data_IF_491968080220
#
_entry.id   IF_491968080220
#
_cell.length_a   1.000
_cell.length_b   1.000
_cell.length_c   1.000
_cell.angle_alpha   90.00
_cell.angle_beta   90.00
_cell.angle_gamma   90.00
#
_symmetry.space_group_name_H-M   'P 1'
#
loop_
_entity.id
_entity.type
_entity.pdbx_description
1 polymer ?
#
# COMPACT_ATOMS: atom_id res chain seq x y z
N UNK A 1 5.48 -8.78 1.26
CA UNK A 1 4.07 -8.88 0.11
C UNK A 1 4.88 -8.85 -1.06
N UNK A 2 5.26 -10.14 -1.29
CA UNK A 2 5.45 -10.49 -2.75
C UNK A 2 4.68 -10.49 -4.01
N UNK A 3 4.96 -9.19 -4.64
CA UNK A 3 3.78 -9.01 -5.97
C UNK A 3 4.63 -9.72 -7.21
N UNK A 4 3.77 -11.41 -6.45
CA UNK A 4 4.38 -12.44 -7.68
C UNK A 4 3.91 -11.95 -8.90
N UNK A 5 4.83 -11.75 -9.39
CA UNK A 5 4.11 -11.16 -11.18
C UNK A 5 3.41 -12.35 -11.82
N UNK A 6 2.42 -12.08 -12.09
CA UNK A 6 1.33 -12.93 -12.68
C UNK A 6 2.10 -13.17 -13.97
N UNK A 7 2.10 -14.76 -14.23
CA UNK A 7 2.62 -14.91 -15.31
C UNK A 7 1.73 -14.75 -16.43
N UNK A 8 2.42 -13.62 -17.51
CA UNK A 8 1.15 -14.10 -18.46
C UNK A 8 0.69 -15.14 -19.48
N UNK A 9 -0.18 -15.52 -18.82
CA UNK A 9 -1.39 -16.63 -19.18
C UNK A 9 -2.07 -15.58 -20.50
N UNK A 10 -1.60 -15.97 -21.60
CA UNK A 10 -2.34 -15.46 -23.20
C UNK A 10 -4.38 -16.72 -22.79
N UNK A 11 -4.74 -15.60 -22.27
CA UNK A 11 -6.35 -15.77 -22.50
C UNK A 11 -6.51 -15.69 -24.23
N UNK A 12 -7.21 -16.93 -24.88
CA UNK A 12 -7.73 -17.37 -26.02
C UNK A 12 -8.91 -16.19 -26.51
N UNK A 13 -8.89 -15.35 -27.24
CA UNK A 13 -9.82 -14.45 -27.85
C UNK A 13 -11.20 -15.75 -28.16
N UNK A 14 -12.44 -15.45 -27.13
CA UNK A 14 -14.03 -15.91 -27.79
C UNK A 14 -14.18 -16.64 -26.25
N UNK A 15 -15.29 -15.37 -25.73
CA UNK A 15 -16.40 -15.94 -24.93
C UNK A 15 -17.17 -14.05 -24.79
N UNK A 16 -17.83 -13.92 -25.69
CA UNK A 16 -18.97 -12.86 -25.21
C UNK A 16 -20.53 -13.83 -25.77
N UNK A 17 -20.64 -13.37 -24.63
CA UNK A 17 -22.24 -13.20 -24.36
C UNK A 17 -23.03 -13.68 -23.22
N UNK A 18 -23.86 -12.96 -22.33
CA UNK A 18 -24.89 -13.38 -21.29
C UNK A 18 -24.88 -12.57 -19.93
N UNK A 19 -25.70 -12.11 -20.56
CA UNK A 19 -26.13 -11.16 -19.14
C UNK A 19 -26.46 -9.74 -18.95
N UNK A 20 -27.02 -9.15 -19.82
CA UNK A 20 -27.85 -8.09 -19.80
C UNK A 20 -29.16 -7.84 -18.97
N UNK A 21 -29.68 -7.40 -18.30
CA UNK A 21 -30.81 -6.62 -18.01
C UNK A 21 -31.24 -6.50 -16.29
N UNK A 22 -30.60 -5.02 -16.10
CA UNK A 22 -31.71 -4.11 -15.47
C UNK A 22 -31.11 -2.45 -15.27
N UNK A 23 -31.22 -1.85 -16.44
CA UNK A 23 -30.79 -0.45 -16.19
C UNK A 23 -31.82 0.23 -15.74
N UNK A 24 -31.80 0.76 -14.97
CA UNK A 24 -32.68 1.95 -14.09
C UNK A 24 -32.35 2.82 -15.18
N UNK A 25 -32.99 3.83 -15.83
CA UNK A 25 -32.38 4.56 -16.58
C UNK A 25 -32.51 6.29 -15.11
N UNK A 26 -31.17 6.56 -14.95
CA UNK A 26 -30.67 8.03 -14.87
C UNK A 26 -30.95 9.13 -16.45
N UNK A 27 -31.73 9.94 -16.09
CA UNK A 27 -31.23 11.21 -17.19
C UNK A 27 -30.01 11.29 -17.28
N UNK A 28 -29.57 11.34 -18.53
CA UNK A 28 -28.31 11.55 -19.61
C UNK A 28 -28.12 13.03 -19.20
N UNK A 29 -27.20 13.66 -18.28
CA UNK A 29 -26.97 15.01 -18.45
C UNK A 29 -26.10 15.49 -19.82
N UNK A 30 -26.73 16.73 -20.19
CA UNK A 30 -26.68 16.75 -21.86
C UNK A 30 -24.85 17.28 -21.78
N UNK A 31 -24.05 16.57 -22.70
CA UNK A 31 -22.69 17.58 -23.29
C UNK A 31 -21.47 16.82 -23.22
N UNK A 32 -21.55 15.70 -23.57
CA UNK A 32 -20.05 14.62 -23.58
C UNK A 32 -19.81 13.71 -24.57
N UNK A 33 -19.40 14.64 -25.64
CA UNK A 33 -19.99 13.57 -26.87
C UNK A 33 -18.20 13.72 -27.88
N UNK A 34 -16.97 14.59 -27.06
CA UNK A 34 -15.72 14.53 -27.09
C UNK A 34 -15.08 13.41 -26.57
N UNK A 35 -14.22 12.27 -26.47
CA UNK A 35 -14.15 12.00 -27.96
C UNK A 35 -13.53 10.26 -27.43
N UNK A 36 -14.34 9.11 -27.56
CA UNK A 36 -14.20 7.73 -27.81
C UNK A 36 -12.79 7.82 -28.40
N UNK A 37 -12.61 8.00 -29.59
CA UNK A 37 -11.49 8.07 -30.15
C UNK A 37 -9.75 8.60 -29.32
N UNK A 38 -10.18 9.81 -28.42
CA UNK A 38 -8.74 9.98 -27.76
C UNK A 38 -8.48 9.12 -26.87
N UNK A 39 -9.47 8.72 -26.20
CA UNK A 39 -9.59 7.49 -25.00
C UNK A 39 -8.82 6.18 -25.66
N UNK A 40 -9.67 5.94 -26.71
CA UNK A 40 -9.25 4.31 -27.76
C UNK A 40 -7.35 5.16 -27.90
N UNK A 41 -6.76 5.78 -28.61
CA UNK A 41 -5.48 6.11 -29.07
C UNK A 41 -4.85 6.05 -27.98
N UNK A 42 -5.23 6.75 -26.49
CA UNK A 42 -4.37 6.40 -25.72
C UNK A 42 -3.93 5.40 -25.01
N UNK A 43 -4.94 4.08 -25.04
CA UNK A 43 -4.85 2.82 -24.71
C UNK A 43 -4.05 1.88 -25.80
N UNK A 44 -3.74 2.37 -26.88
CA UNK A 44 -2.96 1.51 -27.81
C UNK A 44 -1.90 1.96 -27.82
N UNK A 45 -1.70 3.31 -27.43
CA UNK A 45 -0.21 3.94 -27.19
C UNK A 45 0.52 3.35 -25.67
N UNK A 46 -0.51 3.23 -24.62
CA UNK A 46 0.01 2.80 -23.87
C UNK A 46 0.09 1.60 -23.30
N UNK A 47 -0.61 0.94 -23.95
CA UNK A 47 -0.65 -1.20 -24.58
C UNK A 47 0.98 -1.22 -25.17
N UNK A 48 1.13 -0.25 -26.09
CA UNK A 48 2.73 -0.52 -26.91
C UNK A 48 3.87 0.22 -26.11
N UNK A 49 3.18 1.04 -24.61
CA UNK A 49 4.81 1.62 -24.28
C UNK A 49 6.41 0.69 -24.14
N UNK A 50 5.90 -0.94 -23.85
CA UNK A 50 7.32 -1.20 -23.40
C UNK A 50 8.08 -1.64 -24.30
N UNK A 51 7.45 -1.41 -26.06
CA UNK A 51 8.62 -1.59 -27.45
C UNK A 51 9.06 -0.62 -27.86
N UNK A 52 7.98 0.54 -27.39
CA UNK A 52 9.33 2.08 -27.94
C UNK A 52 9.13 3.21 -26.84
N UNK A 53 9.75 3.20 -25.82
CA UNK A 53 9.78 4.13 -24.88
C UNK A 53 9.67 5.52 -25.25
N UNK A 54 10.30 5.96 -26.11
CA UNK A 54 10.99 7.34 -26.23
C UNK A 54 9.90 7.66 -27.37
N UNK A 55 9.51 6.98 -28.59
CA UNK A 55 8.33 6.85 -29.53
C UNK A 55 6.59 7.52 -28.67
N UNK A 56 6.35 6.62 -27.84
CA UNK A 56 5.43 6.53 -27.04
C UNK A 56 5.17 7.73 -26.40
N UNK A 57 6.60 8.21 -25.28
CA UNK A 57 6.59 9.66 -24.59
C UNK A 57 5.67 10.55 -25.10
N UNK A 58 6.67 10.92 -26.73
CA UNK A 58 6.87 11.54 -27.96
C UNK A 58 5.02 11.95 -28.28
N UNK A 59 4.25 10.74 -28.19
CA UNK A 59 3.37 10.95 -28.92
C UNK A 59 2.22 10.83 -27.88
N UNK A 60 2.66 10.37 -26.48
CA UNK A 60 1.57 10.85 -25.34
C UNK A 60 1.78 12.11 -25.12
N UNK A 61 2.82 12.91 -24.99
CA UNK A 61 2.98 14.68 -25.00
C UNK A 61 2.29 15.44 -25.92
N UNK A 62 2.30 14.90 -27.12
CA UNK A 62 0.95 15.66 -28.29
C UNK A 62 -0.63 15.34 -27.86
N UNK A 63 -1.21 14.88 -26.73
CA UNK A 63 -2.18 14.67 -27.00
C UNK A 63 -2.56 15.37 -25.75
N UNK A 64 -3.78 16.43 -25.56
CA UNK A 64 -4.21 17.14 -25.03
C UNK A 64 -5.39 16.42 -23.92
N UNK A 65 -4.49 16.94 -22.55
CA UNK A 65 -5.34 15.78 -21.13
C UNK A 65 -7.01 16.87 -20.86
N UNK A 66 -6.96 17.92 -21.59
CA UNK A 66 -8.50 18.50 -21.09
C UNK A 66 -9.37 17.54 -22.10
N UNK A 67 -9.23 17.24 -23.36
CA UNK A 67 -10.08 16.11 -23.93
C UNK A 67 -10.44 15.04 -23.50
N UNK A 68 -9.27 14.40 -22.19
CA UNK A 68 -9.90 13.25 -21.83
C UNK A 68 -10.41 12.66 -20.89
N UNK A 69 -11.61 12.15 -20.57
CA UNK A 69 -12.11 11.50 -19.40
C UNK A 69 -11.40 12.27 -18.05
N UNK A 70 -11.41 11.90 -16.61
CA UNK A 70 -11.11 12.15 -15.51
C UNK A 70 -9.90 11.17 -15.54
N UNK A 71 -10.12 9.53 -15.60
CA UNK A 71 -9.35 8.77 -15.48
C UNK A 71 -8.91 8.53 -16.48
N UNK A 72 -8.62 8.58 -17.89
CA UNK A 72 -7.77 8.57 -18.90
C UNK A 72 -6.85 9.80 -18.44
N UNK A 73 -7.39 11.01 -18.31
CA UNK A 73 -6.56 12.02 -18.02
C UNK A 73 -5.26 11.83 -17.00
N UNK A 74 -5.92 11.12 -15.92
CA UNK A 74 -4.65 10.48 -14.82
C UNK A 74 -3.86 9.24 -15.56
N UNK A 75 -4.34 8.63 -16.20
CA UNK A 75 -3.68 7.97 -17.36
C UNK A 75 -2.70 8.33 -18.16
N UNK A 76 -3.15 8.81 -18.93
CA UNK A 76 -1.83 10.08 -19.72
C UNK A 76 -0.53 10.73 -18.77
N UNK A 77 -1.18 11.32 -17.64
CA UNK A 77 -0.18 11.76 -17.13
C UNK A 77 0.39 11.61 -16.12
N UNK A 78 0.18 9.95 -15.73
CA UNK A 78 1.15 9.05 -14.80
C UNK A 78 2.08 8.40 -16.46
N UNK A 79 1.67 7.96 -17.25
CA UNK A 79 2.14 7.95 -17.86
C UNK A 79 3.56 8.49 -18.82
N UNK A 80 3.16 9.70 -19.43
CA UNK A 80 4.21 10.93 -19.45
C UNK A 80 5.75 10.94 -18.33
N UNK A 81 4.95 10.90 -16.89
CA UNK A 81 5.90 11.32 -15.87
C UNK A 81 7.30 9.78 -15.86
N UNK A 82 5.73 8.50 -15.65
CA UNK A 82 6.44 7.65 -15.64
C UNK A 82 7.60 6.96 -16.56
N UNK A 83 6.94 7.00 -17.98
CA UNK A 83 7.78 6.87 -18.99
C UNK A 83 9.68 8.21 -18.74
N UNK A 84 9.21 8.96 -18.88
CA UNK A 84 10.03 10.14 -18.92
C UNK A 84 11.65 9.64 -17.96
N UNK A 85 10.76 9.09 -16.91
CA UNK A 85 11.78 8.95 -15.76
C UNK A 85 12.35 7.70 -16.34
N UNK A 86 11.63 6.87 -16.79
CA UNK A 86 12.41 5.36 -17.06
C UNK A 86 13.32 5.71 -18.53
N UNK A 87 12.95 6.03 -19.07
CA UNK A 87 14.30 6.94 -19.97
C UNK A 87 15.30 7.64 -19.50
N UNK A 88 15.27 8.55 -18.62
CA UNK A 88 16.13 9.34 -17.56
C UNK A 88 17.38 7.90 -16.94
N UNK A 89 16.21 7.38 -16.31
CA UNK A 89 16.76 6.01 -15.85
C UNK A 89 17.88 5.03 -16.85
N UNK A 90 17.18 4.80 -17.29
CA UNK A 90 17.82 3.97 -18.66
C UNK A 90 19.13 4.85 -19.18
N UNK A 91 19.15 5.96 -19.70
CA UNK A 91 20.07 7.01 -19.83
C UNK A 91 21.53 7.35 -19.06
N UNK A 92 20.61 8.06 -17.63
CA UNK A 92 22.10 8.35 -16.38
C UNK A 92 22.35 6.65 -16.05
N UNK A 93 21.86 5.76 -16.28
CA UNK A 93 22.51 4.33 -14.99
C UNK A 93 21.76 3.12 -16.08
N UNK A 94 22.53 3.50 -17.30
CA UNK A 94 22.60 1.97 -18.35
C UNK A 94 23.13 0.59 -17.44
N UNK A 95 22.30 -0.41 -17.62
CA UNK A 95 22.43 -1.55 -17.20
C UNK A 95 23.63 -1.94 -17.61
N UNK A 96 24.72 -2.58 -16.14
CA UNK A 96 26.05 -2.64 -16.64
C UNK A 96 25.79 -4.15 -17.67
N UNK A 97 26.89 -3.92 -18.17
CA UNK A 97 26.80 -5.21 -19.53
C UNK A 97 27.34 -6.24 -18.15
N UNK A 98 26.60 -7.06 -17.81
CA UNK A 98 26.80 -7.96 -16.75
C UNK A 98 26.17 -9.23 -17.99
N UNK A 99 26.34 -10.75 -18.87
CA UNK A 99 25.81 -11.10 -19.46
C UNK A 99 25.06 -11.99 -18.33
N UNK A 100 23.36 -12.39 -19.20
CA UNK A 100 22.21 -12.68 -18.98
C UNK A 100 22.03 -13.41 -17.93
N UNK A 101 22.07 -13.11 -16.62
CA UNK A 101 21.59 -13.76 -15.33
C UNK A 101 20.99 -12.31 -14.63
N UNK A 102 19.62 -12.85 -14.61
CA UNK A 102 18.43 -11.92 -13.87
C UNK A 102 18.74 -11.61 -12.89
N UNK A 103 19.49 -12.82 -12.03
CA UNK A 103 19.53 -12.68 -10.03
C UNK A 103 20.68 -11.55 -10.10
N UNK A 104 21.56 -11.02 -11.25
CA UNK A 104 22.53 -10.16 -11.32
C UNK A 104 21.76 -8.79 -11.37
N UNK A 105 20.72 -8.51 -11.61
CA UNK A 105 20.01 -7.13 -12.06
C UNK A 105 19.75 -6.62 -10.49
N UNK A 106 19.52 -7.62 -9.60
CA UNK A 106 19.06 -6.47 -8.28
C UNK A 106 20.02 -6.35 -7.47
N UNK A 107 21.07 -7.39 -7.52
CA UNK A 107 22.49 -7.05 -7.42
C UNK A 107 23.71 -6.56 -7.05
N UNK A 108 23.46 -5.41 -8.71
CA UNK A 108 24.23 -4.48 -8.92
C UNK A 108 23.59 -3.04 -8.93
N UNK A 109 22.29 -3.32 -8.24
CA UNK A 109 22.12 -1.92 -7.05
C UNK A 109 22.97 -1.31 -5.82
N UNK A 110 22.41 -2.74 -5.31
CA UNK A 110 22.92 -2.73 -4.05
C UNK A 110 24.64 -2.99 -3.83
N UNK A 111 25.43 -2.37 -5.38
CA UNK A 111 26.82 -2.26 -5.04
C UNK A 111 27.13 -0.85 -5.46
N UNK A 112 26.57 0.05 -5.86
CA UNK A 112 27.01 1.32 -6.50
C UNK A 112 26.50 2.07 -4.98
N UNK A 113 27.26 2.36 -3.69
CA UNK A 113 27.03 3.59 -2.69
C UNK A 113 26.88 4.51 -3.58
N UNK A 114 25.52 5.26 -2.40
CA UNK A 114 25.31 6.76 -2.82
C UNK A 114 24.75 6.79 -4.28
N UNK A 115 24.29 6.55 -4.63
CA UNK A 115 23.69 6.99 -5.81
C UNK A 115 21.95 7.63 -5.78
N UNK A 116 22.11 8.74 -4.95
CA UNK A 116 20.89 9.60 -4.42
C UNK A 116 19.94 9.81 -5.41
N UNK A 117 20.71 9.84 -6.55
CA UNK A 117 19.58 10.51 -8.06
C UNK A 117 19.23 9.36 -8.38
N UNK A 118 19.64 8.40 -8.57
CA UNK A 118 18.64 7.36 -8.96
C UNK A 118 17.77 6.79 -7.84
N UNK A 119 18.11 6.74 -7.08
CA UNK A 119 17.20 6.50 -5.52
C UNK A 119 16.18 7.58 -5.62
N UNK A 120 16.42 8.93 -6.20
CA UNK A 120 15.28 9.77 -6.40
C UNK A 120 14.42 9.64 -7.01
N UNK A 121 14.70 9.08 -8.68
CA UNK A 121 14.58 9.05 -9.58
C UNK A 121 13.31 7.80 -9.63
N UNK A 122 13.77 6.35 -9.16
CA UNK A 122 12.96 5.47 -8.26
C UNK A 122 11.84 5.78 -7.17
N UNK A 123 11.63 6.86 -6.27
CA UNK A 123 11.19 7.07 -5.26
C UNK A 123 10.09 7.94 -6.29
N UNK A 124 10.27 8.79 -7.36
CA UNK A 124 9.45 9.43 -8.10
C UNK A 124 8.76 8.81 -9.02
N UNK A 125 9.10 7.96 -9.34
CA UNK A 125 8.72 6.72 -10.32
C UNK A 125 7.50 5.76 -9.72
N UNK A 126 7.15 6.04 -8.21
CA UNK A 126 6.30 5.24 -7.68
C UNK A 126 5.29 6.08 -6.85
N UNK A 127 6.12 7.38 -6.86
CA UNK A 127 5.16 8.26 -5.80
C UNK A 127 4.47 9.01 -6.69
N UNK A 128 5.48 9.82 -7.43
CA UNK A 128 5.12 11.17 -8.00
C UNK A 128 5.96 12.42 -7.79
N UNK A 129 6.12 13.47 -8.91
CA UNK A 129 7.27 14.20 -9.19
C UNK A 129 7.47 15.31 -7.98
N UNK A 130 6.70 14.96 -6.83
CA UNK A 130 6.97 16.06 -5.73
C UNK A 130 7.53 15.37 -4.59
N UNK A 131 7.83 13.95 -4.72
CA UNK A 131 8.58 13.20 -3.94
C UNK A 131 9.93 13.40 -3.70
N UNK A 132 10.55 13.53 -2.30
CA UNK A 132 11.70 14.00 -1.96
C UNK A 132 12.23 13.73 -0.80
N UNK A 133 13.35 12.87 -1.04
CA UNK A 133 14.16 11.61 -0.04
C UNK A 133 14.29 12.57 1.50
N UNK A 134 14.91 14.05 0.98
CA UNK A 134 15.46 14.52 2.19
C UNK A 134 14.66 14.98 3.29
N UNK A 135 13.06 16.13 2.67
CA UNK A 135 11.78 16.16 3.10
C UNK A 135 11.15 14.56 3.67
N UNK A 136 10.91 13.61 2.92
CA UNK A 136 10.67 12.45 3.68
C UNK A 136 11.24 12.05 4.66
N UNK A 137 12.71 12.23 4.91
CA UNK A 137 13.64 11.14 5.96
C UNK A 137 13.22 12.55 7.51
N UNK A 138 13.09 13.88 7.42
CA UNK A 138 12.56 14.54 8.11
C UNK A 138 11.38 14.28 9.03
N UNK A 139 10.37 14.40 7.84
CA UNK A 139 9.01 14.10 8.59
C UNK A 139 9.04 12.20 9.12
N UNK A 140 9.47 11.11 8.76
CA UNK A 140 9.84 10.04 9.52
C UNK A 140 10.58 9.96 10.86
N UNK A 141 11.47 11.20 10.47
CA UNK A 141 12.15 10.94 12.27
C UNK A 141 11.08 11.75 12.74
N UNK A 142 10.45 12.72 12.50
CA UNK A 142 9.74 13.21 13.30
C UNK A 142 8.16 12.22 13.81
N UNK A 143 8.17 11.41 12.89
CA UNK A 143 6.59 10.63 12.84
C UNK A 143 7.27 8.82 14.10
N UNK A 144 8.68 8.92 14.22
CA UNK A 144 9.21 8.08 14.51
C UNK A 144 8.56 8.46 15.99
N UNK A 145 9.54 9.87 16.79
CA UNK A 145 9.40 10.23 17.65
C UNK A 145 8.03 10.63 17.97
N UNK A 146 7.08 10.73 17.27
CA UNK A 146 5.97 10.89 17.75
C UNK A 146 5.47 9.64 18.43
N UNK A 147 5.76 8.61 17.37
CA UNK A 147 4.89 7.20 17.55
C UNK A 147 5.49 6.75 19.04
N UNK A 148 6.73 6.57 19.24
CA UNK A 148 7.55 6.39 20.60
C UNK A 148 7.23 6.76 21.89
N UNK A 149 6.73 7.78 21.53
CA UNK A 149 6.22 8.65 22.63
C UNK A 149 4.65 8.35 23.53
N UNK A 150 4.45 8.38 22.32
CA UNK A 150 2.59 7.84 22.26
C UNK A 150 2.66 6.43 22.78
N UNK A 151 3.76 5.16 22.14
CA UNK A 151 4.19 4.09 22.73
C UNK A 151 4.44 4.00 24.24
N UNK A 152 5.21 4.84 24.62
CA UNK A 152 6.00 4.92 26.28
C UNK A 152 4.82 5.38 27.03
N UNK A 153 3.94 6.59 27.01
CA UNK A 153 2.38 6.69 27.53
C UNK A 153 1.57 5.35 27.64
N UNK A 154 1.68 4.92 27.11
CA UNK A 154 0.30 3.60 26.45
C UNK A 154 1.03 2.33 27.55
N UNK A 155 2.28 1.95 27.04
CA UNK A 155 3.15 1.00 28.02
C UNK A 155 3.27 1.27 29.42
N UNK A 156 3.57 2.83 29.73
CA UNK A 156 3.00 3.09 31.69
C UNK A 156 1.97 2.99 32.37
N UNK A 157 0.61 3.48 31.00
CA UNK A 157 -0.72 2.83 31.40
C UNK A 157 -0.64 1.33 31.84
N UNK A 158 -0.37 0.55 31.16
CA UNK A 158 -0.19 -0.91 31.06
C UNK A 158 0.24 -1.77 31.90
N UNK A 159 1.13 -0.50 32.98
CA UNK A 159 2.18 -0.94 33.84
C UNK A 159 3.62 -1.34 33.42
N UNK A 160 4.64 -1.09 32.14
CA UNK A 160 4.96 -1.61 31.98
C UNK A 160 6.06 -0.30 31.69
N UNK A 161 6.79 0.05 32.91
CA UNK A 161 7.42 1.51 32.49
C UNK A 161 9.20 1.24 32.73
N UNK A 162 9.81 0.47 32.23
CA UNK A 162 11.20 0.22 32.28
C UNK A 162 11.56 -0.05 30.84
N UNK A 163 12.92 0.26 30.77
CA UNK A 163 13.02 0.27 29.41
C UNK A 163 12.96 0.60 28.41
N UNK A 164 13.52 0.67 27.23
CA UNK A 164 13.01 1.52 25.61
C UNK A 164 11.64 1.05 25.74
N UNK A 165 11.11 1.00 24.40
CA UNK A 165 10.18 1.38 24.25
C UNK A 165 9.89 -0.17 22.80
N UNK A 166 10.98 -0.69 22.51
CA UNK A 166 11.36 -1.59 21.95
C UNK A 166 12.16 -3.00 23.01
N UNK A 167 12.26 -2.77 23.51
CA UNK A 167 12.11 -3.74 24.91
C UNK A 167 10.83 -4.17 25.56
N UNK A 168 10.01 -3.25 25.51
CA UNK A 168 8.61 -3.61 26.23
C UNK A 168 7.55 -3.98 25.32
N UNK A 169 7.96 -3.78 24.32
CA UNK A 169 7.58 -4.49 23.38
C UNK A 169 7.82 -5.94 23.07
N UNK A 170 8.85 -6.21 22.89
CA UNK A 170 9.61 -7.62 23.42
C UNK A 170 9.26 -8.38 24.34
N UNK A 171 9.34 -7.60 25.87
CA UNK A 171 8.35 -8.61 26.34
C UNK A 171 6.70 -8.49 26.65
N UNK A 172 6.42 -7.78 26.27
CA UNK A 172 5.09 -7.73 25.76
C UNK A 172 4.17 -8.98 24.53
N UNK A 173 5.40 -8.90 23.47
CA UNK A 173 5.24 -9.98 22.16
C UNK A 173 5.36 -11.41 22.64
N UNK A 174 6.31 -11.86 23.77
CA UNK A 174 6.39 -13.01 24.48
C UNK A 174 5.30 -13.30 25.88
N UNK A 175 4.24 -12.57 25.85
CA UNK A 175 3.32 -12.73 27.09
C UNK A 175 2.23 -13.81 26.93
N UNK A 176 2.26 -14.90 27.32
CA UNK A 176 1.30 -16.04 27.06
C UNK A 176 0.17 -15.50 26.91
N UNK A 177 -0.33 -14.55 27.75
CA UNK A 177 -1.52 -14.46 27.79
C UNK A 177 -1.99 -13.55 26.81
N UNK A 178 -1.62 -13.31 25.78
CA UNK A 178 -1.90 -12.33 24.46
C UNK A 178 -1.83 -13.20 23.63
N UNK A 179 -1.18 -14.49 23.29
CA UNK A 179 -0.73 -15.45 22.48
C UNK A 179 -2.24 -16.37 22.15
N UNK A 180 -2.40 -16.93 20.94
CA UNK A 180 -3.28 -17.62 20.94
C UNK A 180 -2.26 -19.04 21.17
N UNK A 181 -3.32 -20.44 21.14
CA UNK A 181 -2.52 -21.49 20.99
C UNK A 181 -2.37 -21.97 19.45
N UNK A 182 -1.58 -23.40 19.55
CA UNK A 182 -0.75 -23.16 18.46
C UNK A 182 -1.55 -24.59 17.57
N UNK A 183 -2.60 -24.32 17.73
CA UNK A 183 -3.58 -25.62 16.90
C UNK A 183 -4.79 -24.90 16.00
N UNK A 184 -5.45 -25.68 15.75
CA UNK A 184 -6.34 -25.29 15.03
C UNK A 184 -7.72 -24.89 15.69
N UNK A 185 -7.82 -25.07 17.54
CA UNK A 185 -9.02 -24.39 18.11
C UNK A 185 -8.40 -22.67 18.11
N UNK A 186 -6.69 -22.27 18.49
CA UNK A 186 -6.60 -21.13 18.00
C UNK A 186 -6.50 -20.29 17.39
N UNK A 187 -5.69 -21.27 15.80
CA UNK A 187 -5.92 -20.45 14.44
C UNK A 187 -7.84 -20.13 14.38
N UNK A 188 -9.10 -20.98 14.55
CA UNK A 188 -10.22 -20.29 14.55
C UNK A 188 -10.58 -19.52 15.53
N UNK A 189 -9.78 -19.26 16.49
CA UNK A 189 -10.35 -18.07 17.16
C UNK A 189 -9.92 -17.12 16.89
N UNK A 190 -8.49 -16.75 16.54
CA UNK A 190 -7.85 -16.02 16.26
C UNK A 190 -8.35 -15.17 14.61
N UNK A 191 -9.01 -16.12 13.53
CA UNK A 191 -10.04 -15.47 12.46
C UNK A 191 -11.85 -15.18 13.42
N UNK A 192 -11.80 -15.64 14.20
CA UNK A 192 -12.65 -15.36 14.51
C UNK A 192 -13.19 -14.25 15.41
N UNK A 193 -11.90 -13.38 16.04
CA UNK A 193 -11.37 -12.58 16.71
C UNK A 193 -11.35 -11.14 15.70
N UNK A 194 -10.72 -11.49 14.65
CA UNK A 194 -10.52 -10.64 13.60
C UNK A 194 -12.27 -10.40 13.12
N UNK A 195 -12.82 -10.89 12.63
CA UNK A 195 -13.76 -11.03 12.47
C UNK A 195 -14.74 -10.57 12.90
N UNK A 196 -14.87 -10.24 14.90
CA UNK A 196 -15.49 -9.93 15.44
C UNK A 196 -15.10 -7.58 15.03
N UNK A 197 -13.62 -7.93 15.29
CA UNK A 197 -12.88 -6.42 15.33
C UNK A 197 -13.06 -6.35 13.28
N UNK A 198 -13.75 -6.23 12.49
CA UNK A 198 -14.07 -6.10 11.43
C UNK A 198 -15.45 -5.53 11.13
N UNK A 199 -16.40 -6.29 12.23
CA UNK A 199 -17.42 -6.05 11.97
C UNK A 199 -17.68 -4.46 13.06
N UNK A 200 -16.59 -4.28 14.14
CA UNK A 200 -16.62 -2.84 14.91
C UNK A 200 -15.90 -2.06 14.37
N UNK A 201 -14.71 -2.34 13.26
CA UNK A 201 -15.04 -1.42 12.26
C UNK A 201 -15.88 -0.84 10.92
N UNK A 202 -16.61 -1.70 10.54
CA UNK A 202 -17.73 -1.29 9.47
C UNK A 202 -18.72 -0.10 10.44
N UNK A 203 -19.19 0.00 11.48
CA UNK A 203 -19.90 0.65 12.21
C UNK A 203 -19.39 1.84 11.95
N UNK A 204 -17.90 2.22 11.64
CA UNK A 204 -17.25 3.31 11.85
C UNK A 204 -17.20 3.95 10.47
N UNK A 205 -17.17 3.02 9.65
CA UNK A 205 -16.75 3.40 7.87
C UNK A 205 -17.96 4.76 7.27
N UNK A 206 -19.28 4.79 7.78
CA UNK A 206 -19.83 5.63 7.31
C UNK A 206 -19.44 7.13 7.68
N UNK A 207 -18.73 7.53 8.90
CA UNK A 207 -18.12 8.41 9.29
C UNK A 207 -17.21 9.04 8.01
N UNK A 208 -16.19 8.46 7.61
CA UNK A 208 -15.09 8.26 7.07
C UNK A 208 -15.70 8.58 5.33
N UNK A 209 -16.08 7.92 4.94
CA UNK A 209 -16.76 7.28 3.61
C UNK A 209 -18.31 7.72 3.03
N UNK A 210 -18.95 8.13 3.90
CA UNK A 210 -20.34 8.19 3.53
C UNK A 210 -21.25 6.55 3.37
N UNK A 211 -22.14 6.45 2.52
CA UNK A 211 -22.63 5.21 1.99
C UNK A 211 -21.54 4.71 0.68
N UNK A 212 -21.04 3.65 1.46
CA UNK A 212 -20.03 2.80 0.47
C UNK A 212 -21.60 1.31 -0.51
N UNK A 213 -20.86 0.84 -1.33
CA UNK A 213 -21.86 -0.29 -2.19
C UNK A 213 -21.37 -1.37 -1.15
N UNK A 214 -23.24 -2.20 -1.35
CA UNK A 214 -22.82 -3.29 0.23
C UNK A 214 -21.39 -4.07 -0.30
N UNK A 215 -21.19 -4.08 -2.03
CA UNK A 215 -20.26 -5.37 -2.39
C UNK A 215 -18.88 -5.04 -1.46
N UNK A 216 -18.32 -3.71 -0.99
CA UNK A 216 -17.27 -3.20 -0.81
C UNK A 216 -17.15 -3.46 0.57
N UNK A 217 -18.43 -3.88 1.27
CA UNK A 217 -18.70 -4.02 2.70
C UNK A 217 -18.91 -5.75 3.17
N UNK A 218 -18.83 -6.28 1.76
CA UNK A 218 -19.40 -7.78 1.89
C UNK A 218 -17.79 -8.69 1.61
N UNK A 219 -17.42 -8.32 3.11
CA UNK A 219 -15.69 -9.18 2.93
C UNK A 219 -15.34 -10.24 4.55
N UNK A 220 -14.40 -10.69 4.65
CA UNK A 220 -14.38 -11.22 5.92
C UNK A 220 -12.94 -11.86 5.93
N UNK A 221 -12.38 -12.03 7.14
CA UNK A 221 -11.77 -12.57 7.68
C UNK A 221 -11.74 -14.32 7.66
N UNK A 222 -10.81 -14.77 6.57
CA UNK A 222 -10.77 -16.64 6.83
C UNK A 222 -9.19 -16.91 6.75
N UNK A 223 -9.16 -18.07 6.97
CA UNK A 223 -7.77 -18.69 7.45
C UNK A 223 -7.49 -19.91 6.00
N UNK A 224 -6.35 -19.94 5.86
CA UNK A 224 -5.67 -20.62 4.56
C UNK A 224 -6.41 -22.20 4.68
N UNK A 225 -6.80 -22.78 3.68
CA UNK A 225 -6.65 -23.91 3.99
C UNK A 225 -5.54 -24.45 4.11
N UNK A 226 -5.77 -26.45 4.32
CA UNK A 226 -4.43 -27.19 5.08
C UNK A 226 -3.48 -27.20 3.90
N UNK A 227 -3.99 -27.77 2.50
CA UNK A 227 -3.05 -27.70 0.97
C UNK A 227 -2.82 -26.19 1.17
N UNK A 228 -2.90 -25.04 1.34
CA UNK A 228 -2.22 -23.71 0.73
C UNK A 228 -1.26 -23.55 2.20
N UNK A 229 -1.48 -23.85 3.25
CA UNK A 229 -0.45 -24.05 3.88
C UNK A 229 0.61 -24.96 3.82
N UNK A 230 0.46 -26.18 3.55
CA UNK A 230 1.27 -27.07 3.06
C UNK A 230 2.25 -26.68 2.02
N UNK A 231 1.55 -26.07 0.98
CA UNK A 231 2.21 -25.39 -0.17
C UNK A 231 3.24 -24.36 -0.18
N UNK A 232 2.86 -23.50 1.51
CA UNK A 232 4.03 -22.68 2.10
C UNK A 232 3.08 -20.94 1.57
N UNK A 233 1.94 -21.56 1.29
CA UNK A 233 1.37 -19.96 0.38
C UNK A 233 1.52 -18.81 1.66
N UNK A 234 1.63 -17.28 0.90
CA UNK A 234 1.49 -15.94 2.02
C UNK A 234 0.04 -16.05 2.09
N UNK A 235 0.10 -14.89 3.03
CA UNK A 235 -1.99 -14.39 3.15
C UNK A 235 -2.20 -13.59 1.93
N UNK A 236 -2.96 -13.85 1.50
CA UNK A 236 -3.58 -12.75 -0.27
C UNK A 236 -5.19 -12.54 0.32
N UNK A 237 -5.42 -11.72 -0.71
CA UNK A 237 -6.78 -11.04 -1.06
C UNK A 237 -7.60 -11.93 -2.19
N UNK A 238 -9.01 -12.16 -1.50
CA UNK A 238 -10.03 -12.07 -2.68
C UNK A 238 -10.95 -11.00 -2.92
N UNK A 239 -10.99 -10.23 -4.01
CA UNK A 239 -12.01 -8.99 -4.28
C UNK A 239 -13.34 -10.00 -4.11
N UNK A 240 -14.61 -9.21 -3.84
CA UNK A 240 -15.83 -9.45 -4.15
C UNK A 240 -16.14 -9.60 -5.57
N UNK A 241 -17.23 -10.35 -6.33
CA UNK A 241 -17.74 -10.29 -7.03
C UNK A 241 -19.00 -10.28 -7.48
N UNK A 242 -19.67 -10.16 -6.40
CA UNK A 242 -21.22 -9.72 -6.59
C UNK A 242 -22.05 -11.19 -6.05
N UNK A 243 -21.07 -12.72 -6.84
CA UNK A 243 -21.99 -13.36 -5.91
C UNK A 243 -21.16 -14.21 -4.86
N UNK A 244 -20.00 -14.13 -4.43
CA UNK A 244 -19.07 -14.15 -3.53
C UNK A 244 -18.44 -12.91 -2.53
N UNK A 245 -18.32 -13.21 -1.25
CA UNK A 245 -17.76 -12.22 -0.53
C UNK A 245 -16.26 -12.17 -0.65
N UNK A 246 -15.80 -11.12 -0.48
CA UNK A 246 -14.17 -10.66 -0.95
C UNK A 246 -13.70 -11.70 0.57
N UNK A 247 -12.58 -12.10 0.74
CA UNK A 247 -11.46 -12.40 1.76
C UNK A 247 -10.18 -11.61 2.02
N UNK A 248 -9.93 -11.60 2.98
CA UNK A 248 -8.29 -11.60 3.67
C UNK A 248 -8.17 -12.95 4.42
N UNK A 249 -7.61 -14.09 3.41
CA UNK A 249 -6.89 -15.16 3.50
C UNK A 249 -5.71 -14.94 4.65
N UNK A 250 -5.86 -14.98 5.83
CA UNK A 250 -4.54 -14.87 6.55
C UNK A 250 -3.80 -15.86 6.82
N UNK A 251 -2.94 -15.82 6.72
CA UNK A 251 -1.36 -16.49 6.86
C UNK A 251 -1.46 -16.83 8.68
N UNK A 252 -1.67 -18.05 9.29
CA UNK A 252 -1.80 -18.38 10.68
C UNK A 252 -0.51 -19.27 11.31
N UNK A 253 0.35 -19.44 10.33
CA UNK A 253 1.02 -20.84 10.15
C UNK A 253 1.84 -20.63 11.49
N UNK A 254 2.26 -19.45 11.79
CA UNK A 254 2.91 -19.64 13.67
C UNK A 254 2.05 -18.75 14.07
N UNK A 255 1.31 -18.86 14.28
CA UNK A 255 0.17 -17.86 15.12
C UNK A 255 0.84 -17.05 16.40
N UNK A 256 1.51 -17.98 17.08
CA UNK A 256 2.31 -17.51 18.48
C UNK A 256 3.28 -16.55 18.06
N UNK A 257 3.69 -15.91 17.05
CA UNK A 257 4.32 -15.12 16.43
C UNK A 257 3.49 -13.28 16.53
N UNK A 258 2.19 -14.15 16.19
CA UNK A 258 0.95 -13.04 16.28
C UNK A 258 0.16 -12.65 17.39
N UNK A 259 0.70 -11.69 18.30
CA UNK A 259 -0.20 -11.66 19.75
C UNK A 259 -1.40 -10.61 19.47
N UNK A 260 -2.58 -11.13 20.19
CA UNK A 260 -4.32 -10.86 19.97
C UNK A 260 -4.02 -9.35 19.15
N UNK A 261 -3.04 -8.44 20.68
CA UNK A 261 -3.46 -7.12 21.03
C UNK A 261 -3.07 -6.33 19.00
N UNK A 262 -1.64 -7.03 18.16
CA UNK A 262 -1.70 -6.82 17.33
C UNK A 262 -2.33 -6.64 16.03
N UNK A 263 -3.16 -7.65 16.15
CA UNK A 263 -4.46 -7.99 14.94
C UNK A 263 -5.59 -6.43 14.32
N UNK A 264 -6.06 -5.98 15.52
CA UNK A 264 -6.92 -5.16 14.81
C UNK A 264 -6.16 -3.90 13.78
N UNK A 265 -5.03 -3.63 13.69
CA UNK A 265 -4.65 -2.96 12.66
C UNK A 265 -4.55 -3.44 11.45
N UNK A 266 -4.10 -5.18 11.11
CA UNK A 266 -4.14 -5.62 10.58
C UNK A 266 -5.49 -5.52 9.30
N UNK A 267 -6.61 -5.56 10.19
CA UNK A 267 -8.11 -5.78 10.08
C UNK A 267 -8.15 -4.03 8.91
N UNK A 268 -7.55 -3.47 9.57
CA UNK A 268 -7.74 -1.80 9.36
C UNK A 268 -6.87 -1.68 7.90
N UNK A 269 -5.75 -2.43 8.25
CA UNK A 269 -5.04 -2.45 6.56
C UNK A 269 -5.67 -3.04 5.20
N UNK A 270 -5.69 -4.56 5.91
CA UNK A 270 -6.06 -5.61 4.86
C UNK A 270 -7.87 -5.73 4.69
N UNK A 271 -8.25 -5.29 5.22
CA UNK A 271 -10.05 -5.06 4.98
C UNK A 271 -10.07 -3.93 4.85
N UNK A 272 -10.98 -3.00 5.65
CA UNK A 272 -11.67 -1.82 6.25
C UNK A 272 -11.02 -0.81 7.36
N UNK A 273 -10.97 0.46 7.02
CA UNK A 273 -10.64 1.07 5.49
C UNK A 273 -9.80 0.60 4.28
N UNK A 274 -9.22 -0.23 4.71
CA UNK A 274 -7.63 -0.49 4.06
C UNK A 274 -8.05 -0.90 2.55
N UNK A 275 -7.33 -2.04 2.19
CA UNK A 275 -6.92 -1.98 0.93
C UNK A 275 -8.87 -3.16 0.33
N UNK A 276 -10.05 -3.32 1.15
CA UNK A 276 -10.63 -4.21 0.60
C UNK A 276 -11.91 -2.92 0.20
N UNK A 277 -11.31 -1.77 0.61
CA UNK A 277 -12.42 -0.92 -0.02
C UNK A 277 -11.94 0.31 -0.98
N UNK A 278 -10.66 -0.12 -1.23
CA UNK A 278 -9.71 0.67 -2.28
C UNK A 278 -9.29 0.26 -3.33
N UNK A 279 -9.46 -1.00 -3.56
CA UNK A 279 -8.87 -2.05 -4.68
C UNK A 279 -10.92 -2.42 -5.39
N UNK A 280 -11.77 -2.48 -4.76
CA UNK A 280 -12.55 -2.79 -5.55
C UNK A 280 -12.95 -1.38 -6.07
N UNK A 281 -13.30 -0.29 -5.41
CA UNK A 281 -13.19 1.06 -6.29
C UNK A 281 -12.00 1.36 -7.06
N UNK A 282 -10.85 0.83 -7.50
CA UNK A 282 -9.91 1.14 -8.30
C UNK A 282 -10.24 0.15 -9.81
N UNK A 283 -10.79 -0.85 -9.69
CA UNK A 283 -11.26 -2.31 -10.28
C UNK A 283 -12.71 -1.75 -11.12
N UNK A 284 -13.32 -0.31 -10.62
CA UNK A 284 -14.29 -0.06 -10.96
C UNK A 284 -14.12 0.84 -11.53
N UNK A 285 -13.08 2.11 -11.53
CA UNK A 285 -13.00 2.66 -12.31
C UNK A 285 -11.66 2.53 -13.59
N UNK A 286 -11.34 1.09 -13.55
CA UNK A 286 -10.82 0.44 -15.18
C UNK A 286 -9.10 1.19 -15.09
N UNK A 287 -8.47 1.83 -14.15
CA UNK A 287 -7.17 2.32 -14.97
C UNK A 287 -6.16 1.76 -15.36
N UNK A 288 -5.74 2.02 -16.30
CA UNK A 288 -4.73 1.54 -17.69
C UNK A 288 -3.63 1.00 -16.13
N UNK A 289 -3.62 -0.44 -16.27
CA UNK A 289 -2.78 -1.65 -15.88
C UNK A 289 -1.42 -0.85 -15.17
N UNK A 290 -0.30 0.30 -16.59
CA UNK A 290 1.05 0.49 -16.67
C UNK A 290 0.76 1.48 -14.73
N UNK A 291 -0.44 2.54 -14.62
CA UNK A 291 -0.56 2.69 -13.12
C UNK A 291 0.13 1.79 -12.07
N UNK A 292 -0.03 1.19 -11.95
CA UNK A 292 0.54 -0.39 -11.28
C UNK A 292 2.29 -0.18 -11.39
N UNK A 293 2.38 0.03 -12.25
CA UNK A 293 4.33 0.50 -12.26
C UNK A 293 4.52 1.98 -11.87
N UNK A 294 4.12 3.09 -12.16
CA UNK A 294 4.13 4.21 -12.26
C UNK A 294 3.37 5.25 -11.12
N UNK A 295 2.84 4.73 -10.15
CA UNK A 295 1.65 4.71 -8.47
C UNK A 295 1.84 3.72 -7.85
N UNK A 296 2.72 2.78 -8.14
CA UNK A 296 2.98 1.47 -7.11
C UNK A 296 2.76 1.49 -5.54
N UNK A 297 3.39 2.84 -4.91
CA UNK A 297 3.22 3.11 -3.94
C UNK A 297 1.62 3.52 -3.12
N UNK A 298 0.82 3.70 -4.48
CA UNK A 298 -0.52 4.22 -3.88
C UNK A 298 -1.43 3.16 -2.59
N UNK A 299 -1.46 1.74 -3.28
CA UNK A 299 -1.87 1.13 -2.37
C UNK A 299 -1.75 0.65 -1.22
N UNK A 300 -0.34 0.84 -0.73
CA UNK A 300 -0.31 0.18 0.17
C UNK A 300 0.08 1.51 1.19
N UNK A 301 0.21 2.75 0.56
CA UNK A 301 0.51 4.00 1.43
C UNK A 301 -1.41 4.69 1.86
N UNK A 302 -2.24 4.09 1.03
CA UNK A 302 -3.70 4.13 1.42
C UNK A 302 -3.81 3.29 2.69
N UNK A 303 -3.55 1.88 2.46
CA UNK A 303 -3.66 1.01 3.48
C UNK A 303 -3.29 1.56 5.16
N UNK A 304 -1.67 2.24 4.75
CA UNK A 304 -1.56 2.40 5.72
C UNK A 304 -1.98 3.69 6.11
N UNK A 305 -2.66 4.86 5.21
CA UNK A 305 -3.09 5.38 6.01
C UNK A 305 -4.79 5.35 6.43
N UNK A 306 -5.25 4.66 5.96
CA UNK A 306 -6.31 3.86 6.75
C UNK A 306 -6.42 3.29 8.29
N UNK A 307 -5.16 2.95 8.76
CA UNK A 307 -4.69 2.68 9.95
C UNK A 307 -4.89 3.45 10.93
N UNK A 308 -4.54 4.70 10.20
CA UNK A 308 -4.81 6.09 10.95
C UNK A 308 -5.74 6.60 11.00
N UNK A 309 -6.96 6.39 9.80
CA UNK A 309 -7.98 7.25 9.47
C UNK A 309 -8.77 6.17 10.71
N UNK A 310 -8.39 5.05 11.05
CA UNK A 310 -9.18 3.89 12.24
C UNK A 310 -8.99 4.42 13.44
N UNK A 311 -7.25 5.01 13.70
CA UNK A 311 -7.66 5.14 15.18
C UNK A 311 -8.12 6.60 15.43
N UNK A 312 -7.16 7.38 14.40
CA UNK A 312 -8.40 8.64 14.36
C UNK A 312 -10.09 8.66 14.81
N UNK A 313 -10.51 7.63 14.63
CA UNK A 313 -12.37 7.43 14.65
C UNK A 313 -12.30 6.71 16.02
N UNK A 314 -11.27 6.62 16.40
CA UNK A 314 -11.33 5.96 18.30
C UNK A 314 -11.67 4.31 17.42
N UNK A 315 -10.94 3.66 17.27
CA UNK A 315 -11.26 2.44 16.67
C UNK A 315 -10.34 1.42 18.05
N UNK A 316 -9.65 2.51 18.62
CA UNK A 316 -9.14 2.13 20.26
C UNK A 316 -9.24 2.65 20.99
N UNK A 317 -10.45 3.41 21.36
CA UNK A 317 -10.76 4.17 22.24
C UNK A 317 -10.83 3.32 23.41
N UNK A 318 -10.63 3.09 25.11
CA UNK A 318 -10.50 2.68 25.87
C UNK A 318 -9.61 1.15 25.96
N UNK A 319 -9.08 1.02 24.99
CA UNK A 319 -7.94 -0.24 24.65
C UNK A 319 -6.72 -0.10 24.37
N UNK A 320 -5.99 0.32 25.45
CA UNK A 320 -4.82 0.71 25.45
C UNK A 320 -3.58 -0.41 24.96
N UNK A 321 -3.77 -1.75 24.58
CA UNK A 321 -3.06 -2.59 23.96
C UNK A 321 -3.47 -2.66 22.61
N UNK A 322 -4.34 -2.12 21.91
CA UNK A 322 -5.07 -2.46 20.98
C UNK A 322 -4.11 -0.97 20.37
N UNK A 323 -4.33 -0.05 20.81
CA UNK A 323 -3.54 0.99 20.45
C UNK A 323 -1.67 0.78 20.51
N UNK A 324 -1.24 0.01 21.49
CA UNK A 324 0.03 -0.11 21.36
C UNK A 324 0.38 -1.28 20.32
N UNK A 325 -0.76 -1.87 19.69
CA UNK A 325 -0.53 -2.79 18.22
C UNK A 325 -0.71 -1.82 17.38
N UNK A 326 -1.63 -0.65 17.32
CA UNK A 326 -1.31 0.44 16.05
C UNK A 326 0.34 1.17 16.28
N UNK A 327 0.43 1.41 17.25
CA UNK A 327 1.91 2.06 17.52
C UNK A 327 2.90 1.06 17.06
N UNK A 328 2.98 0.02 17.31
CA UNK A 328 3.75 -1.05 16.51
C UNK A 328 4.10 -1.28 14.98
N UNK A 329 2.79 -1.09 14.48
CA UNK A 329 2.77 -1.45 13.21
C UNK A 329 2.97 -0.23 12.54
N UNK A 330 2.95 1.16 12.85
CA UNK A 330 3.46 2.29 12.84
C UNK A 330 4.37 2.55 12.52
N UNK A 331 5.24 2.30 13.67
CA UNK A 331 6.54 1.98 13.87
C UNK A 331 7.56 1.00 12.25
N UNK A 332 6.96 0.15 12.62
CA UNK A 332 7.11 -1.24 11.63
C UNK A 332 7.06 -0.52 10.52
N UNK A 333 6.25 0.18 9.62
CA UNK A 333 6.35 1.22 8.38
C UNK A 333 7.38 1.90 8.59
N UNK A 334 7.28 2.82 9.52
CA UNK A 334 8.42 3.75 9.44
C UNK A 334 9.94 3.75 9.30
N UNK A 335 10.36 2.68 10.90
CA UNK A 335 11.42 1.40 10.71
C UNK A 335 11.63 1.22 9.05
N UNK A 336 11.20 0.67 8.52
CA UNK A 336 11.37 0.07 7.23
C UNK A 336 11.44 1.26 6.09
N UNK A 337 10.90 2.62 6.25
CA UNK A 337 11.27 3.51 5.43
C UNK A 337 13.04 4.03 5.32
N UNK A 338 12.69 4.16 7.03
CA UNK A 338 14.05 4.97 7.52
C UNK A 338 15.03 4.12 6.67
N UNK A 339 15.01 2.66 7.29
CA UNK A 339 16.01 1.74 6.84
C UNK A 339 16.71 1.84 5.14
N UNK A 340 15.28 1.84 4.48
CA UNK A 340 15.62 1.66 2.66
C UNK A 340 16.47 3.42 2.79
N UNK A 341 15.50 4.51 3.02
CA UNK A 341 16.80 5.48 2.80
C UNK A 341 17.94 5.38 3.53
N UNK A 342 17.62 4.93 4.79
CA UNK A 342 19.03 4.89 5.29
C UNK A 342 20.51 3.84 4.57
N UNK A 343 19.70 2.69 4.17
CA UNK A 343 20.76 1.70 3.29
C UNK A 343 21.05 2.29 1.71
N UNK A 344 20.43 2.82 1.29
CA UNK A 344 20.80 3.56 0.01
C UNK A 344 20.93 4.89 -0.29
N UNK A 345 20.89 5.97 0.48
CA UNK A 345 21.31 7.14 0.83
C UNK A 345 21.99 7.65 1.54
N UNK A 346 21.85 7.02 2.80
CA UNK A 346 22.63 7.14 4.08
C UNK A 346 23.99 6.34 4.42
N UNK A 347 23.87 5.48 4.08
CA UNK A 347 25.18 4.85 3.97
C UNK A 347 25.30 3.59 5.23
N UNK A 348 23.88 3.43 5.99
CA UNK A 348 23.53 2.61 7.33
C UNK A 348 24.17 1.39 6.76
N UNK A 349 24.51 0.56 7.49
CA UNK A 349 24.90 -0.99 7.75
C UNK A 349 23.93 -1.69 7.83
N UNK A 350 24.04 -2.45 7.31
CA UNK A 350 23.05 -3.76 8.02
C UNK A 350 22.78 -4.20 9.41
N UNK A 351 23.99 -3.96 10.16
CA UNK A 351 23.85 -4.08 12.02
C UNK A 351 23.21 -2.63 12.46
N UNK A 352 23.38 -1.89 11.51
CA UNK A 352 22.55 -0.49 12.61
C UNK A 352 21.38 -0.53 12.19
N UNK A 353 20.44 -0.80 10.92
CA UNK A 353 19.19 -1.04 10.72
C UNK A 353 19.12 -2.02 11.23
N UNK A 354 19.44 -3.29 11.71
CA UNK A 354 18.81 -4.13 12.62
C UNK A 354 18.91 -3.62 14.10
N UNK A 355 19.81 -3.09 14.63
CA UNK A 355 19.88 -2.67 16.25
C UNK A 355 18.53 -1.62 16.13
N UNK A 356 18.62 -0.55 15.29
CA UNK A 356 17.40 0.69 15.31
C UNK A 356 16.15 -0.19 15.19
N UNK A 357 16.12 -1.41 14.63
CA UNK A 357 14.57 -1.71 14.70
C UNK A 357 14.62 -2.57 15.71
N UNK A 358 15.27 -3.02 16.91
CA UNK A 358 14.55 -3.60 17.89
C UNK A 358 15.08 -2.60 19.08
N UNK A 359 15.59 -1.53 18.74
CA UNK A 359 15.49 -0.34 19.79
C UNK A 359 14.36 0.34 19.37
N UNK A 360 13.52 0.41 18.16
CA UNK A 360 12.43 0.98 18.44
C UNK A 360 10.89 0.02 18.14
N UNK A 361 10.71 -0.76 18.12
CA UNK A 361 9.85 -1.83 17.63
C UNK A 361 10.09 -3.23 18.60
N UNK A 362 11.17 -3.51 19.19
CA UNK A 362 11.47 -4.83 19.78
C UNK A 362 11.34 -6.17 18.80
N UNK A 363 10.27 -6.46 18.18
CA UNK A 363 9.67 -7.20 17.74
C UNK A 363 9.07 -7.36 16.12
N UNK A 364 9.63 -7.90 15.35
CA UNK A 364 9.26 -8.11 13.95
C UNK A 364 7.61 -8.16 13.49
N UNK A 365 7.15 -7.70 12.49
CA UNK A 365 5.74 -8.17 12.12
C UNK A 365 6.12 -9.92 11.59
N UNK A 366 5.36 -10.44 12.11
CA UNK A 366 5.43 -12.08 11.49
C UNK A 366 5.40 -12.44 9.98
N UNK A 367 5.39 -11.89 9.04
CA UNK A 367 5.31 -11.56 7.95
C UNK A 367 6.82 -11.49 7.41
N UNK A 368 7.36 -10.32 8.00
CA UNK A 368 8.85 -9.56 7.86
C UNK A 368 9.67 -10.31 9.06
N UNK A 369 10.05 -11.04 9.15
CA UNK A 369 11.17 -11.47 10.10
C UNK A 369 12.47 -10.42 9.41
N UNK A 370 13.29 -9.82 10.58
CA UNK A 370 14.18 -8.52 10.61
C UNK A 370 14.98 -9.01 9.33
N UNK A 371 15.64 -10.47 9.37
CA UNK A 371 16.70 -10.87 8.43
C UNK A 371 16.22 -10.38 6.99
N UNK A 372 14.74 -11.56 6.46
CA UNK A 372 14.05 -11.55 5.72
C UNK A 372 13.77 -10.08 5.38
N UNK A 373 13.04 -9.18 5.82
CA UNK A 373 12.90 -7.94 5.29
C UNK A 373 13.76 -7.09 4.93
N UNK A 374 15.08 -6.78 5.55
CA UNK A 374 16.21 -6.28 5.05
C UNK A 374 16.85 -6.55 4.26
N UNK A 375 16.79 -7.75 4.15
CA UNK A 375 17.43 -8.23 2.20
C UNK A 375 16.46 -8.05 1.33
N UNK A 376 14.95 -7.84 1.56
CA UNK A 376 13.88 -7.47 0.64
C UNK A 376 14.41 -6.00 0.10
N UNK A 377 14.69 -5.04 1.64
CA UNK A 377 14.53 -3.68 1.54
C UNK A 377 15.93 -3.31 0.34
N UNK A 378 17.07 -4.12 0.43
CA UNK A 378 18.50 -4.38 -0.01
C UNK A 378 18.34 -4.29 -1.71
N UNK A 379 17.44 -5.38 -2.05
CA UNK A 379 16.31 -5.59 -3.78
C UNK A 379 15.50 -4.80 -3.72
N UNK A 380 14.84 -3.73 -3.05
CA UNK A 380 13.89 -3.36 -3.79
C UNK A 380 13.82 -1.87 -3.11
N UNK A 381 14.61 -0.78 -3.59
CA UNK A 381 15.28 0.48 -3.44
C UNK A 381 13.84 1.29 -3.78
N UNK A 382 13.56 2.21 -2.57
CA UNK A 382 12.67 3.53 -2.57
C UNK A 382 11.43 2.66 -2.42
N UNK A 383 10.92 1.49 -2.46
CA UNK A 383 9.77 0.73 -2.17
C UNK A 383 9.07 1.19 -0.63
N UNK A 384 10.17 1.20 0.41
CA UNK A 384 9.38 1.71 1.59
C UNK A 384 9.22 2.62 1.76
N UNK A 385 10.00 3.79 1.13
CA UNK A 385 10.39 5.19 1.43
C UNK A 385 8.98 5.16 0.53
N UNK A 386 8.35 4.93 -0.56
CA UNK A 386 7.52 5.23 -1.52
C UNK A 386 6.15 5.11 -0.95
N UNK A 387 5.80 3.87 -0.17
CA UNK A 387 5.13 3.29 0.75
C UNK A 387 4.33 4.40 1.47
N UNK A 388 5.95 4.83 2.26
CA UNK A 388 5.50 5.84 3.82
C UNK A 388 5.23 7.49 3.23
N UNK A 389 5.76 8.07 1.55
CA UNK A 389 5.81 9.02 1.21
C UNK A 389 4.65 9.00 0.92
N UNK A 390 3.70 7.89 0.10
CA UNK A 390 2.21 8.23 -0.40
C UNK A 390 1.33 8.02 0.94
N UNK A 391 1.86 7.54 1.92
CA UNK A 391 0.61 7.63 3.27
C UNK A 391 0.97 9.02 4.05
N UNK A 392 2.23 9.60 4.22
CA UNK A 392 2.11 10.55 4.50
C UNK A 392 1.63 11.86 3.49
N UNK A 393 1.31 11.53 2.70
CA UNK A 393 0.77 12.76 1.27
C UNK A 393 -0.51 13.13 1.33
N UNK A 394 -0.82 11.33 1.49
CA UNK A 394 -2.52 11.16 1.92
C UNK A 394 -2.63 11.78 3.27
N UNK A 395 -2.36 11.70 4.11
CA UNK A 395 -2.33 12.22 5.68
C UNK A 395 -2.73 13.67 5.57
N UNK A 396 -0.99 14.08 5.14
CA UNK A 396 -1.06 15.53 5.28
C UNK A 396 -2.18 16.43 4.39
N UNK A 397 -2.87 15.99 2.94
CA UNK A 397 -4.21 16.56 2.29
C UNK A 397 -4.89 16.25 2.96
N UNK A 398 -5.35 15.23 3.76
CA UNK A 398 -6.55 14.80 4.75
C UNK A 398 -6.94 15.30 5.37
N UNK A 399 -5.85 16.48 6.15
CA UNK A 399 -6.25 17.90 7.32
C UNK A 399 -6.87 18.82 6.51
N UNK A 400 -8.00 19.19 7.57
CA UNK A 400 -9.04 20.03 7.22
C UNK A 400 -9.83 19.89 6.07
N UNK A 401 -9.63 18.62 5.95
CA UNK A 401 -11.13 18.63 4.43
C UNK A 401 -11.78 17.53 5.26
N UNK A 402 -13.43 17.75 4.89
CA UNK A 402 -14.44 16.85 5.10
C UNK A 402 -13.78 15.21 4.41
N UNK A 403 -14.03 14.08 5.70
CA UNK A 403 -13.24 12.84 5.44
C UNK A 403 -14.03 12.46 4.19
N UNK A 404 -15.58 12.53 4.45
CA UNK A 404 -16.11 11.67 2.93
C UNK A 404 -15.74 12.58 2.14
N UNK A 405 -16.04 14.02 1.26
CA UNK A 405 -15.30 14.39 0.13
C UNK A 405 -13.97 14.10 -0.06
N UNK A 406 -12.99 14.11 0.96
CA UNK A 406 -11.59 13.66 0.90
C UNK A 406 -11.68 12.37 0.23
N UNK A 407 -12.15 10.92 0.99
CA UNK A 407 -12.11 9.90 0.36
C UNK A 407 -12.53 9.49 -1.08
N UNK A 408 -13.99 9.82 -0.82
CA UNK A 408 -14.40 9.85 -2.03
C UNK A 408 -13.62 10.16 -3.58
N UNK A 409 -13.23 11.27 -3.66
CA UNK A 409 -12.40 12.24 -4.39
C UNK A 409 -10.96 11.37 -4.60
N UNK A 410 -10.20 10.59 -3.82
CA UNK A 410 -8.99 9.61 -3.42
C UNK A 410 -9.37 8.69 -4.18
N UNK A 411 -10.00 8.00 -4.05
CA UNK A 411 -10.75 6.74 -4.52
C UNK A 411 -11.37 6.63 -5.74
N UNK A 412 -11.76 7.56 -6.12
CA UNK A 412 -13.12 7.66 -7.60
C UNK A 412 -12.01 7.39 -8.52
N UNK A 413 -11.22 7.18 -9.06
CA UNK A 413 -10.71 7.19 -10.29
C UNK A 413 -8.98 6.17 -9.81
N UNK A 414 -9.49 5.15 -8.85
CA UNK A 414 -8.38 4.49 -8.78
C UNK A 414 -6.47 4.99 -8.13
N UNK A 415 -5.76 4.09 -8.54
CA UNK A 415 -4.49 4.33 -7.77
C UNK A 415 -3.98 5.89 -8.53
N UNK A 416 -3.17 6.94 -8.32
CA UNK A 416 -2.74 7.79 -8.53
C UNK A 416 -1.33 8.38 -7.81
N UNK A 417 -0.87 9.19 -8.59
CA UNK A 417 0.73 9.47 -7.77
C UNK A 417 0.30 10.80 -6.99
N UNK A 418 1.21 11.35 -5.83
CA UNK A 418 1.08 12.55 -5.34
C UNK A 418 0.83 13.85 -6.03
N UNK A 419 1.63 14.48 -6.60
CA UNK A 419 1.48 15.36 -7.54
C UNK A 419 -0.23 15.16 -8.01
N UNK A 420 -0.66 14.48 -8.46
CA UNK A 420 -1.76 14.21 -9.21
C UNK A 420 -2.85 14.56 -7.96
N UNK A 421 -2.64 13.55 -6.89
CA UNK A 421 -3.48 13.76 -5.84
C UNK A 421 -3.54 15.57 -5.55
N UNK A 422 -2.34 15.93 -5.54
CA UNK A 422 -2.40 17.42 -5.22
C UNK A 422 -3.51 18.75 -6.04
N UNK A 423 -3.25 17.94 -7.32
CA UNK A 423 -3.65 19.05 -8.36
C UNK A 423 -5.34 18.46 -8.33
N UNK A 424 -5.67 17.22 -8.66
CA UNK A 424 -7.28 16.83 -8.84
C UNK A 424 -7.65 17.65 -7.01
N UNK A 425 -7.36 17.25 -6.02
CA UNK A 425 -7.56 18.22 -5.07
C UNK A 425 -8.08 19.37 -4.91
N UNK A 426 -7.14 20.66 -5.69
CA UNK A 426 -6.48 22.15 -5.16
C UNK A 426 -7.77 21.98 -7.02
N UNK A 427 -7.99 21.33 -7.97
CA UNK A 427 -9.05 21.84 -8.59
C UNK A 427 -10.50 22.05 -8.33
N UNK A 428 -10.74 21.20 -7.04
CA UNK A 428 -11.85 20.98 -6.17
C UNK A 428 -12.39 21.71 -5.33
N UNK A 429 -11.10 22.73 -4.71
CA UNK A 429 -11.40 23.63 -3.43
C UNK A 429 -11.31 24.93 -3.71
#
# INVERSE_FOLDING_TARGET
MALETFPAHRLPRRSVLGGAAALLALPSAPGWTKSEDAAVRLRNLLDDARNNLAATLAALQSMDPARLAPSARIDLLTARAGLAIDIELAQRFPPARLGNDPVAHASSISRLPNDADRYALLLRRSVGDDADPARLRRRLQTELARTLARADTLFRRVGRRHGSVGARYSELWRDPRWLYTDDDAGRDRAVADMNRMLDAARSKLRRGFGPLPTLHLSVRVQRMTRAEEAAGRQGYRVLPDGARPGAYVVDLKDIRRRPRWTLPAVVHHELVPGHMVQLPMEAAASPHPLRITYAAAFAEGWAIYAEQLASAQGAYRGDPLGELGQCHWRLFRIARALADLGLHVEGWSSTMVLNNWREWMGEPAYFAPFATDLDRIVREPATRAGEAAMWLAIEDLARSRSAIAFHRHVLAHGRMRTDLLRTTLGATA
#
